data_IF_241956662153
#
_entry.id   IF_241956662153
#
_cell.length_a   1.000
_cell.length_b   1.000
_cell.length_c   1.000
_cell.angle_alpha   90.00
_cell.angle_beta   90.00
_cell.angle_gamma   90.00
#
_symmetry.space_group_name_H-M   'P 1'
#
loop_
_entity.id
_entity.type
_entity.pdbx_description
1 polymer ?
#
# COMPACT_ATOMS: atom_id res chain seq x y z
N UNK A 1 -15.70 14.28 -15.17
CA UNK A 1 -14.44 13.84 -14.94
C UNK A 1 -14.27 14.20 -13.18
N UNK A 2 -14.75 15.54 -13.00
CA UNK A 2 -14.50 15.86 -11.82
C UNK A 2 -14.80 14.92 -10.19
N UNK A 3 -15.96 13.89 -10.30
CA UNK A 3 -16.18 13.14 -9.70
C UNK A 3 -15.25 12.26 -9.03
N UNK A 4 -14.10 11.60 -10.17
CA UNK A 4 -13.75 10.03 -9.72
C UNK A 4 -12.51 11.13 -9.31
N UNK A 5 -11.81 12.13 -9.76
CA UNK A 5 -10.24 12.66 -9.04
C UNK A 5 -10.65 12.82 -7.73
N UNK A 6 -12.29 13.86 -7.13
CA UNK A 6 -12.21 14.45 -5.91
C UNK A 6 -12.47 13.15 -4.99
N UNK A 7 -13.26 12.14 -5.54
CA UNK A 7 -12.92 11.25 -4.55
C UNK A 7 -11.37 10.20 -4.19
N UNK A 8 -10.72 10.71 -5.00
CA UNK A 8 -9.35 9.92 -4.65
C UNK A 8 -8.49 10.49 -4.08
N UNK A 9 -8.82 12.41 -4.11
CA UNK A 9 -8.24 12.98 -3.44
C UNK A 9 -8.69 13.23 -1.60
N UNK A 10 -10.24 12.68 -1.87
CA UNK A 10 -10.81 13.01 -0.52
C UNK A 10 -9.80 11.36 0.54
N UNK A 11 -10.08 10.39 -0.55
CA UNK A 11 -9.35 8.97 -0.02
C UNK A 11 -8.04 9.05 0.45
N UNK A 12 -7.20 10.17 -0.41
CA UNK A 12 -5.38 10.21 0.17
C UNK A 12 -5.69 11.21 0.98
N UNK A 13 -6.41 12.13 1.40
CA UNK A 13 -6.36 13.25 2.18
C UNK A 13 -6.99 12.57 4.03
N UNK A 14 -8.04 11.08 3.71
CA UNK A 14 -8.22 10.40 5.15
C UNK A 14 -7.32 9.81 5.25
N UNK A 15 -6.66 9.11 4.45
CA UNK A 15 -5.34 8.31 5.08
C UNK A 15 -4.07 9.10 5.30
N UNK A 16 -4.11 9.98 4.46
CA UNK A 16 -2.50 10.98 5.06
C UNK A 16 -3.03 11.25 6.91
N UNK A 17 -4.07 12.12 7.18
CA UNK A 17 -4.44 12.24 8.46
C UNK A 17 -4.66 11.12 9.23
N UNK A 18 -4.81 9.65 9.07
CA UNK A 18 -4.77 8.35 9.64
C UNK A 18 -3.60 8.21 10.33
N UNK A 19 -2.87 8.17 9.52
CA UNK A 19 -1.38 8.03 9.15
C UNK A 19 -0.66 8.91 10.37
N UNK A 20 -1.09 10.57 10.39
CA UNK A 20 -0.80 11.17 11.23
C UNK A 20 -1.24 11.06 12.50
N UNK A 21 -2.12 10.76 12.63
CA UNK A 21 -2.77 10.34 13.80
C UNK A 21 -2.47 8.84 14.64
N UNK A 22 -2.05 8.29 13.87
CA UNK A 22 -1.20 6.58 14.68
C UNK A 22 0.02 7.28 14.85
N UNK A 23 1.05 7.87 14.27
CA UNK A 23 2.66 8.38 14.75
C UNK A 23 2.28 9.44 15.71
N UNK A 24 1.15 10.17 15.95
CA UNK A 24 1.07 11.02 16.95
C UNK A 24 0.48 10.16 18.47
N UNK A 25 0.00 9.50 18.44
CA UNK A 25 -0.33 8.06 19.27
C UNK A 25 0.61 7.29 19.26
N UNK A 26 1.32 6.78 18.71
CA UNK A 26 2.71 6.11 18.83
C UNK A 26 3.52 7.26 19.85
N UNK A 27 3.90 8.41 19.51
CA UNK A 27 4.53 9.14 20.55
C UNK A 27 4.44 9.79 21.83
N UNK A 28 3.18 9.26 21.86
CA UNK A 28 2.30 10.30 23.21
C UNK A 28 2.52 8.88 23.87
N UNK A 29 2.07 7.53 23.25
CA UNK A 29 1.95 6.06 24.66
C UNK A 29 3.71 5.88 24.72
N UNK A 30 4.88 5.90 24.06
CA UNK A 30 6.25 5.44 23.91
C UNK A 30 7.53 6.13 24.51
N UNK A 31 7.28 7.08 23.89
CA UNK A 31 8.20 8.57 23.85
C UNK A 31 9.54 8.09 23.58
N UNK A 32 10.56 9.19 23.29
CA UNK A 32 11.80 9.37 22.34
C UNK A 32 12.81 8.11 23.50
N UNK A 33 12.26 6.54 22.97
CA UNK A 33 13.94 5.60 23.60
C UNK A 33 14.43 4.89 22.83
N UNK A 34 15.44 4.70 22.96
CA UNK A 34 16.30 3.72 21.66
C UNK A 34 16.14 2.75 21.86
N UNK A 35 15.06 1.78 22.54
CA UNK A 35 14.35 0.47 21.58
C UNK A 35 13.74 0.72 20.24
N UNK A 36 13.74 2.20 19.76
CA UNK A 36 13.02 2.46 18.27
C UNK A 36 13.97 2.09 17.43
N UNK A 37 15.06 2.44 17.65
CA UNK A 37 16.26 2.29 16.34
C UNK A 37 15.95 1.03 16.08
N UNK A 38 15.92 -0.29 16.19
CA UNK A 38 16.06 -1.26 15.67
C UNK A 38 14.75 -2.33 15.47
N UNK A 39 14.27 -1.47 15.90
CA UNK A 39 12.45 -1.49 15.17
C UNK A 39 12.53 -1.18 13.70
N UNK A 40 12.76 0.67 14.08
CA UNK A 40 12.78 1.41 12.79
C UNK A 40 13.09 0.54 11.44
N UNK A 41 14.48 -0.10 12.40
CA UNK A 41 15.16 -0.59 10.59
C UNK A 41 14.79 -1.97 10.58
N UNK A 42 13.89 -2.98 11.23
CA UNK A 42 13.57 -3.73 10.85
C UNK A 42 12.26 -3.59 9.91
N UNK A 43 11.42 -2.84 10.06
CA UNK A 43 10.25 -2.50 9.72
C UNK A 43 10.30 -1.41 8.31
N UNK A 44 11.75 -0.78 8.20
CA UNK A 44 12.04 -0.49 7.01
C UNK A 44 12.08 -0.89 5.44
N UNK A 45 12.41 -2.27 5.60
CA UNK A 45 12.10 -2.87 4.34
C UNK A 45 10.82 -3.13 4.35
N UNK A 46 9.90 -4.16 5.22
CA UNK A 46 8.34 -4.06 4.49
C UNK A 46 7.58 -2.84 4.31
N UNK A 47 8.31 -1.70 4.98
CA UNK A 47 7.49 -0.43 4.88
C UNK A 47 7.92 0.21 3.65
N UNK A 48 8.80 0.49 3.22
CA UNK A 48 9.75 0.55 1.79
C UNK A 48 9.27 -0.34 1.05
N UNK A 49 8.84 -1.43 0.86
CA UNK A 49 8.10 -2.62 -0.06
C UNK A 49 6.76 -1.93 0.04
N UNK A 50 6.04 -1.74 1.34
CA UNK A 50 4.67 -0.92 1.16
C UNK A 50 4.70 0.52 -0.16
N UNK A 51 5.50 1.53 0.56
CA UNK A 51 5.79 2.46 -0.42
C UNK A 51 5.43 2.56 -1.68
N UNK A 52 6.33 1.71 -1.62
CA UNK A 52 6.58 1.53 -3.65
C UNK A 52 5.29 0.51 -3.97
N UNK A 53 4.79 0.19 -3.38
CA UNK A 53 3.69 -0.43 -4.00
C UNK A 53 2.04 0.52 -3.90
N UNK A 54 2.34 1.14 -2.60
CA UNK A 54 1.09 2.06 -2.64
C UNK A 54 1.65 3.65 -3.91
N UNK A 55 2.57 3.76 -3.84
CA UNK A 55 2.94 4.44 -4.93
C UNK A 55 3.18 4.35 -6.08
N UNK A 56 2.15 3.13 -6.52
CA UNK A 56 1.83 2.95 -7.90
C UNK A 56 2.98 1.73 -8.64
N UNK A 57 3.98 1.02 -8.05
CA UNK A 57 5.64 0.61 -8.20
C UNK A 57 4.73 -0.22 -9.77
N UNK A 58 3.57 -1.44 -8.87
CA UNK A 58 3.08 -2.76 -9.59
C UNK A 58 2.55 -2.15 -10.71
N UNK A 59 1.75 -1.61 -10.19
CA UNK A 59 0.85 -0.93 -11.71
C UNK A 59 1.81 -0.11 -13.09
N UNK A 60 2.26 0.40 -12.18
CA UNK A 60 3.19 1.05 -13.36
C UNK A 60 4.13 -0.01 -14.24
N UNK A 61 4.53 -1.20 -14.05
CA UNK A 61 4.89 -2.20 -14.63
C UNK A 61 3.94 -3.25 -15.14
N UNK A 62 2.77 -3.09 -14.25
CA UNK A 62 2.09 -4.19 -14.76
C UNK A 62 1.12 -3.81 -16.07
N UNK A 63 0.38 -2.32 -15.99
CA UNK A 63 -0.65 -1.91 -16.59
C UNK A 63 -0.13 -1.66 -18.60
N UNK A 64 0.86 -1.52 -18.88
CA UNK A 64 1.68 -1.77 -20.32
C UNK A 64 1.41 -3.14 -20.61
N UNK A 65 1.75 -4.30 -19.88
CA UNK A 65 2.03 -5.71 -20.16
C UNK A 65 0.37 -6.17 -20.00
N UNK A 66 -0.43 -5.78 -19.41
CA UNK A 66 -1.93 -5.55 -19.22
C UNK A 66 -2.66 -5.20 -20.74
N UNK A 67 -2.49 -3.57 -20.86
CA UNK A 67 -3.11 -3.31 -22.16
C UNK A 67 -2.58 -4.24 -23.94
N UNK A 68 -1.10 -4.71 -23.64
CA UNK A 68 -1.04 -5.84 -24.79
C UNK A 68 -1.87 -7.23 -25.01
N UNK A 69 -2.65 -7.26 -23.95
CA UNK A 69 -3.38 -8.45 -24.04
C UNK A 69 -4.49 -8.25 -24.81
N UNK A 70 -5.23 -9.52 -25.13
CA UNK A 70 -6.79 -9.32 -25.36
C UNK A 70 -7.62 -9.14 -24.51
N UNK A 71 -8.96 -9.16 -24.45
CA UNK A 71 -10.16 -8.85 -23.83
C UNK A 71 -10.15 -10.05 -22.59
N UNK A 72 -10.27 -11.01 -23.13
CA UNK A 72 -10.56 -12.68 -22.51
C UNK A 72 -9.16 -13.07 -21.62
N UNK A 73 -7.76 -12.20 -22.43
CA UNK A 73 -6.74 -13.03 -21.07
C UNK A 73 -6.52 -11.94 -19.90
N UNK A 74 -6.92 -10.91 -20.45
CA UNK A 74 -6.77 -10.19 -19.47
C UNK A 74 -7.68 -10.40 -18.46
N UNK A 75 -8.66 -10.78 -18.65
CA UNK A 75 -9.80 -11.26 -17.05
C UNK A 75 -8.95 -12.70 -16.35
N UNK A 76 -8.60 -13.55 -17.87
CA UNK A 76 -7.69 -14.83 -16.66
C UNK A 76 -6.44 -14.39 -15.87
N UNK A 77 -5.40 -12.99 -16.70
CA UNK A 77 -4.13 -12.82 -15.76
C UNK A 77 -4.85 -12.25 -14.51
N UNK A 78 -5.78 -11.10 -14.37
CA UNK A 78 -6.30 -10.38 -13.34
C UNK A 78 -6.79 -11.58 -12.30
N UNK A 79 -7.63 -12.68 -12.43
CA UNK A 79 -7.88 -13.84 -11.89
C UNK A 79 -6.93 -14.72 -11.27
N UNK A 80 -5.71 -14.86 -12.11
CA UNK A 80 -4.66 -15.25 -11.75
C UNK A 80 -3.87 -14.00 -10.50
N UNK A 81 -3.70 -12.98 -10.57
CA UNK A 81 -3.26 -12.41 -9.67
C UNK A 81 -4.03 -11.95 -8.41
N UNK A 82 -5.22 -12.50 -8.00
CA UNK A 82 -6.30 -12.13 -6.96
C UNK A 82 -5.86 -12.74 -5.97
N UNK A 83 -5.49 -14.01 -6.12
CA UNK A 83 -5.37 -14.76 -4.87
C UNK A 83 -3.65 -14.44 -4.14
N UNK A 84 -3.07 -14.46 -4.92
CA UNK A 84 -1.72 -13.76 -4.61
C UNK A 84 -1.54 -12.13 -3.68
N UNK A 85 -2.37 -11.32 -4.31
CA UNK A 85 -2.84 -10.21 -3.97
C UNK A 85 -3.73 -10.19 -2.44
N UNK A 86 -4.72 -11.18 -2.48
CA UNK A 86 -5.31 -11.46 -1.17
C UNK A 86 -4.32 -11.91 0.15
N UNK A 87 -3.24 -13.04 -0.15
CA UNK A 87 -2.64 -13.29 0.55
C UNK A 87 -1.67 -12.52 1.21
N UNK A 88 -1.16 -11.41 0.53
CA UNK A 88 0.04 -10.64 0.78
C UNK A 88 -0.94 -9.88 1.51
N UNK A 89 -1.98 -9.21 1.08
CA UNK A 89 -3.08 -8.25 2.02
C UNK A 89 -3.40 -9.02 3.35
N UNK A 90 -3.34 -10.03 3.45
CA UNK A 90 -3.35 -10.91 4.57
C UNK A 90 -2.70 -11.07 5.92
N UNK A 91 -1.34 -10.91 5.16
CA UNK A 91 -0.28 -11.30 5.62
C UNK A 91 -0.34 -10.16 6.19
N UNK A 92 0.07 -8.96 5.98
CA UNK A 92 -0.04 -7.33 6.26
C UNK A 92 -0.79 -7.28 7.56
N UNK A 93 -2.06 -7.68 7.82
CA UNK A 93 -2.61 -7.14 8.75
C UNK A 93 -2.94 -8.54 9.84
N UNK A 94 -1.99 -9.45 10.03
CA UNK A 94 -1.77 -10.03 10.74
C UNK A 94 -0.19 -9.38 11.89
N UNK A 95 0.42 -9.38 10.77
CA UNK A 95 1.66 -8.06 12.04
C UNK A 95 1.89 -6.92 12.03
#
# INVERSE_FOLDING_TARGET
MFGATLWLTLATLTGLAAGFAREWLLVAAWGASGQSDGFLVAMFLPEALRMALAAGLLSAAALPLYQQRSAGEQQAWLSALAPACCCVACCWRCC
#
